data_IF_461253109452
#
_entry.id   IF_461253109452
#
_cell.length_a   1.000
_cell.length_b   1.000
_cell.length_c   1.000
_cell.angle_alpha   90.00
_cell.angle_beta   90.00
_cell.angle_gamma   90.00
#
_symmetry.space_group_name_H-M   'P 1'
#
loop_
_entity.id
_entity.type
_entity.pdbx_description
1 polymer ?
#
# COMPACT_ATOMS: atom_id res chain seq x y z
N UNK A 1 -25.45 12.85 -9.86
CA UNK A 1 -25.45 11.90 -8.71
C UNK A 1 -25.23 10.19 -9.29
N UNK A 2 -24.64 9.65 -9.08
CA UNK A 2 -24.57 7.91 -9.38
C UNK A 2 -25.66 7.47 -9.33
N UNK A 3 -25.92 6.90 -9.87
CA UNK A 3 -27.40 5.69 -9.79
C UNK A 3 -27.21 4.48 -8.76
N UNK A 4 -26.05 4.00 -9.22
CA UNK A 4 -25.54 2.76 -8.08
C UNK A 4 -24.12 3.13 -7.90
N UNK A 5 -23.95 2.34 -6.93
CA UNK A 5 -22.35 2.19 -5.94
C UNK A 5 -22.01 0.50 -6.13
N UNK A 6 -20.52 0.55 -6.36
CA UNK A 6 -20.49 -0.92 -6.50
C UNK A 6 -18.80 -1.02 -6.31
N UNK A 7 -18.85 -2.18 -4.75
CA UNK A 7 -17.36 -2.21 -4.48
C UNK A 7 -16.58 -3.06 -5.61
N UNK A 8 -15.31 -2.83 -5.80
CA UNK A 8 -14.42 -3.41 -6.52
C UNK A 8 -13.32 -3.61 -5.92
N UNK A 9 -13.43 -5.53 -4.79
CA UNK A 9 -12.61 -5.88 -4.07
C UNK A 9 -11.03 -6.44 -5.35
N UNK A 10 -10.49 -5.60 -5.16
CA UNK A 10 -8.89 -6.27 -5.96
C UNK A 10 -8.13 -6.83 -4.77
N UNK A 11 -8.03 -8.10 -4.92
CA UNK A 11 -7.38 -9.49 -4.23
C UNK A 11 -6.19 -10.57 -5.21
N UNK A 12 -5.79 -10.99 -3.82
CA UNK A 12 -4.89 -12.32 -4.39
C UNK A 12 -5.28 -13.70 -3.89
N UNK A 13 -5.29 -14.94 -5.16
CA UNK A 13 -5.82 -16.23 -4.65
C UNK A 13 -4.62 -17.39 -4.65
N UNK A 14 -4.19 -17.51 -3.43
CA UNK A 14 -3.43 -19.29 -3.98
C UNK A 14 -4.58 -20.94 -3.77
N UNK A 15 -4.12 -21.44 -4.42
CA UNK A 15 -3.95 -23.03 -4.18
C UNK A 15 -4.06 -23.51 -2.82
N UNK A 16 -2.86 -22.72 -2.07
CA UNK A 16 -2.36 -23.46 -0.86
C UNK A 16 -3.15 -22.21 0.24
N UNK A 17 -3.12 -22.87 0.87
CA UNK A 17 -3.71 -21.95 2.15
C UNK A 17 -2.90 -21.24 2.24
N UNK A 18 -2.92 -19.82 2.72
CA UNK A 18 -2.15 -18.78 2.21
C UNK A 18 -1.90 -18.20 3.87
N UNK A 19 -2.32 -19.16 4.75
CA UNK A 19 -1.36 -19.36 6.14
C UNK A 19 -0.30 -20.20 6.29
N UNK A 20 -0.14 -21.15 5.27
CA UNK A 20 0.89 -22.56 4.75
C UNK A 20 2.20 -21.31 4.06
N UNK A 21 1.58 -20.36 3.10
CA UNK A 21 2.63 -19.69 2.37
C UNK A 21 3.48 -19.08 3.09
N UNK A 22 2.44 -18.27 3.99
CA UNK A 22 3.47 -17.34 4.82
C UNK A 22 4.12 -17.94 5.70
N UNK A 23 3.69 -19.01 6.50
CA UNK A 23 4.81 -20.01 7.34
C UNK A 23 6.22 -20.67 6.47
N UNK A 24 5.77 -20.91 5.69
CA UNK A 24 7.00 -21.20 4.46
C UNK A 24 8.01 -20.54 4.68
N UNK A 25 7.12 -19.02 3.78
CA UNK A 25 8.21 -18.32 3.68
C UNK A 25 9.35 -17.73 5.29
N UNK A 26 8.29 -17.40 5.95
CA UNK A 26 8.94 -17.30 7.17
C UNK A 26 10.06 -18.18 7.92
N UNK A 27 9.71 -20.14 7.62
CA UNK A 27 10.42 -20.88 7.42
C UNK A 27 11.87 -20.61 6.97
N UNK A 28 11.91 -20.64 5.79
CA UNK A 28 12.85 -21.05 4.74
C UNK A 28 14.17 -19.48 4.57
N UNK A 29 13.06 -18.42 4.74
CA UNK A 29 13.62 -16.98 4.87
C UNK A 29 13.86 -16.55 3.45
N UNK A 30 13.22 -17.26 2.28
CA UNK A 30 12.70 -16.93 1.26
C UNK A 30 11.51 -16.02 1.00
N UNK A 31 11.04 -15.17 -0.40
CA UNK A 31 10.17 -14.91 -0.58
C UNK A 31 9.09 -15.90 -0.63
N UNK A 32 7.31 -15.52 0.03
CA UNK A 32 6.55 -16.32 -0.15
C UNK A 32 6.14 -16.69 -1.76
N UNK A 33 5.76 -17.92 -1.89
CA UNK A 33 5.05 -18.30 -3.47
C UNK A 33 4.17 -16.78 -3.69
N UNK A 34 4.05 -16.47 -5.44
CA UNK A 34 3.27 -16.09 -5.99
C UNK A 34 2.10 -16.24 -5.85
N UNK A 35 0.91 -15.88 -6.03
CA UNK A 35 -0.69 -16.21 -6.32
C UNK A 35 -0.59 -16.91 -7.32
N UNK A 36 -1.48 -17.72 -7.27
CA UNK A 36 -2.39 -18.40 -8.55
C UNK A 36 -3.16 -17.58 -9.29
N UNK A 37 -3.51 -16.53 -8.40
CA UNK A 37 -4.27 -15.63 -9.58
C UNK A 37 -4.88 -14.43 -8.90
N UNK A 38 -4.63 -13.16 -9.18
CA UNK A 38 -5.63 -12.02 -9.42
C UNK A 38 -6.90 -12.23 -8.80
N UNK A 39 -8.13 -11.47 -8.17
CA UNK A 39 -9.19 -11.43 -8.36
C UNK A 39 -10.08 -10.31 -8.41
N UNK A 40 -11.06 -9.96 -8.85
CA UNK A 40 -12.21 -9.30 -8.70
C UNK A 40 -13.39 -9.51 -7.89
N UNK A 41 -13.43 -8.91 -6.53
CA UNK A 41 -14.70 -9.43 -5.69
C UNK A 41 -14.33 -10.58 -5.38
N UNK A 42 -13.21 -11.53 -5.40
CA UNK A 42 -13.26 -12.59 -5.06
C UNK A 42 -13.26 -14.08 -6.27
N UNK A 43 -13.25 -13.27 -7.44
CA UNK A 43 -13.49 -14.22 -8.75
C UNK A 43 -12.65 -14.20 -9.85
N UNK A 44 -11.34 -14.91 -10.31
CA UNK A 44 -10.40 -14.92 -11.31
C UNK A 44 -10.52 -14.08 -12.22
N UNK A 45 -11.51 -14.26 -12.77
CA UNK A 45 -12.38 -14.37 -14.42
C UNK A 45 -11.84 -14.98 -15.49
N UNK A 46 -12.43 -14.39 -16.74
CA UNK A 46 -12.33 -15.04 -18.24
C UNK A 46 -11.44 -15.85 -18.13
N UNK A 47 -9.95 -15.37 -18.02
CA UNK A 47 -8.34 -15.85 -18.37
C UNK A 47 -7.57 -16.71 -17.69
N UNK A 48 -9.04 -17.07 -16.30
CA UNK A 48 -8.24 -18.52 -15.58
C UNK A 48 -8.91 -19.40 -15.58
N UNK A 49 -8.13 -20.85 -15.83
CA UNK A 49 -9.11 -21.84 -15.91
C UNK A 49 -9.99 -22.47 -14.91
N UNK A 50 -11.26 -23.07 -15.16
CA UNK A 50 -12.39 -23.10 -14.45
C UNK A 50 -13.21 -21.56 -13.80
N UNK A 51 -12.62 -20.46 -14.35
CA UNK A 51 -13.43 -19.39 -13.73
C UNK A 51 -14.32 -18.80 -14.76
N UNK A 52 -14.04 -18.78 -16.13
CA UNK A 52 -15.33 -17.96 -17.21
C UNK A 52 -16.72 -17.97 -16.72
N UNK A 53 -17.06 -19.62 -15.83
CA UNK A 53 -18.62 -19.68 -15.69
C UNK A 53 -19.25 -18.59 -14.38
N UNK A 54 -18.25 -18.12 -13.45
CA UNK A 54 -18.27 -17.04 -12.62
C UNK A 54 -17.79 -15.85 -12.25
N UNK A 55 -17.73 -15.67 -13.43
CA UNK A 55 -16.86 -14.45 -13.99
C UNK A 55 -17.77 -13.02 -13.42
N UNK A 56 -17.41 -12.31 -12.87
CA UNK A 56 -18.87 -11.44 -12.19
C UNK A 56 -18.87 -10.10 -13.03
N UNK A 57 -20.20 -10.21 -13.38
CA UNK A 57 -20.76 -8.76 -14.08
C UNK A 57 -21.50 -7.85 -13.68
N UNK A 58 -21.06 -6.57 -14.20
CA UNK A 58 -22.23 -5.37 -13.33
C UNK A 58 -22.82 -4.85 -14.72
N UNK A 59 -24.34 -5.18 -14.75
CA UNK A 59 -25.20 -5.01 -15.38
C UNK A 59 -25.43 -3.30 -15.52
N UNK A 60 -25.05 -2.71 -16.68
CA UNK A 60 -25.45 -0.87 -16.91
C UNK A 60 -26.49 -1.09 -17.57
N UNK A 61 -27.02 0.88 -17.76
CA UNK A 61 -27.79 1.17 -18.76
C UNK A 61 -27.28 2.09 -19.19
N UNK A 62 -27.63 1.98 -20.38
CA UNK A 62 -26.60 3.14 -21.20
C UNK A 62 -26.66 4.90 -20.80
N UNK A 63 -26.34 5.18 -20.53
CA UNK A 63 -26.22 7.17 -20.39
C UNK A 63 -25.97 6.83 -19.48
N UNK A 64 -25.80 5.93 -18.00
CA UNK A 64 -25.77 6.30 -16.69
C UNK A 64 -24.31 6.03 -15.97
N UNK A 65 -24.43 6.65 -14.46
CA UNK A 65 -23.34 6.85 -14.06
C UNK A 65 -23.38 6.42 -12.99
N UNK A 66 -21.76 5.38 -12.26
CA UNK A 66 -21.46 4.29 -11.73
C UNK A 66 -20.77 5.28 -11.01
N UNK A 67 -20.74 4.81 -9.48
CA UNK A 67 -19.46 4.91 -8.60
C UNK A 67 -18.96 3.36 -8.11
N UNK A 68 -17.69 3.33 -8.74
CA UNK A 68 -16.88 2.36 -8.39
C UNK A 68 -16.34 2.37 -7.42
N UNK A 69 -16.12 1.76 -6.41
CA UNK A 69 -15.21 1.90 -5.39
C UNK A 69 -13.98 0.79 -5.18
N UNK A 70 -12.57 1.15 -5.67
CA UNK A 70 -11.95 0.12 -5.98
C UNK A 70 -11.31 0.03 -4.51
N UNK A 71 -10.88 -1.33 -4.31
CA UNK A 71 -9.84 -1.68 -3.04
C UNK A 71 -8.80 -2.60 -3.37
N UNK A 72 -7.86 -2.36 -2.97
CA UNK A 72 -6.57 -2.95 -3.11
C UNK A 72 -6.25 -3.79 -1.94
N UNK A 73 -6.98 -5.03 -1.61
CA UNK A 73 -6.36 -5.93 -0.64
C UNK A 73 -5.90 -7.10 -1.00
N UNK A 74 -4.95 -7.11 -2.35
CA UNK A 74 -4.01 -8.08 -2.61
C UNK A 74 -3.16 -7.75 -1.42
N UNK A 75 -2.56 -9.04 -1.14
CA UNK A 75 -1.21 -9.23 0.12
C UNK A 75 -0.22 -7.98 -0.32
N UNK A 76 0.42 -8.82 -1.41
CA UNK A 76 1.67 -7.91 -1.95
C UNK A 76 1.64 -7.50 -3.22
N UNK A 77 0.58 -7.22 -3.80
CA UNK A 77 1.00 -6.44 -4.81
C UNK A 77 0.58 -5.10 -4.92
N UNK A 78 0.76 -3.84 -5.28
CA UNK A 78 0.02 -2.81 -6.14
C UNK A 78 -0.08 -3.07 -7.79
N UNK A 79 -1.68 -2.83 -8.09
CA UNK A 79 -2.41 -2.77 -9.37
C UNK A 79 -2.61 -1.74 -10.17
N UNK A 80 -2.25 -1.73 -11.26
CA UNK A 80 -2.96 -1.43 -12.25
C UNK A 80 -4.33 -1.69 -12.44
N UNK A 81 -5.33 -0.67 -12.50
CA UNK A 81 -7.14 -1.17 -12.80
C UNK A 81 -7.45 -0.27 -14.05
N UNK A 82 -8.48 -0.87 -14.75
CA UNK A 82 -8.89 -0.29 -15.66
C UNK A 82 -9.95 -0.37 -16.71
N UNK A 83 -10.86 0.18 -17.01
CA UNK A 83 -12.18 -0.68 -17.58
C UNK A 83 -12.45 -0.23 -19.37
N UNK A 84 -12.63 -1.16 -20.05
CA UNK A 84 -11.90 -1.31 -21.52
C UNK A 84 -13.20 0.10 -21.99
N UNK A 85 -12.64 0.88 -23.17
CA UNK A 85 -13.10 2.23 -23.87
C UNK A 85 -13.92 2.84 -22.35
N UNK A 86 -13.68 2.78 -21.49
CA UNK A 86 -14.60 3.54 -20.41
C UNK A 86 -13.48 4.30 -19.62
N UNK A 87 -13.30 6.12 -19.47
CA UNK A 87 -13.14 6.98 -18.55
C UNK A 87 -13.67 6.78 -17.08
N UNK A 88 -12.53 6.97 -16.43
CA UNK A 88 -12.68 7.22 -14.47
C UNK A 88 -12.17 7.87 -14.61
N UNK A 89 -13.25 8.88 -13.59
CA UNK A 89 -13.24 9.86 -13.11
C UNK A 89 -13.16 9.88 -11.75
N UNK A 90 -12.43 10.13 -11.11
CA UNK A 90 -11.64 10.18 -9.63
C UNK A 90 -12.17 10.85 -9.10
N UNK A 91 -12.61 10.56 -7.56
CA UNK A 91 -13.78 11.59 -6.62
C UNK A 91 -13.26 11.76 -5.26
N UNK A 92 -12.34 10.73 -5.15
CA UNK A 92 -11.39 10.49 -3.48
C UNK A 92 -11.13 8.89 -3.06
N UNK A 93 -10.35 9.06 -2.45
CA UNK A 93 -9.10 8.14 -2.12
C UNK A 93 -9.22 8.67 -0.66
N UNK A 94 -8.93 6.86 -0.27
CA UNK A 94 -8.45 6.70 1.46
C UNK A 94 -8.99 7.60 2.21
N UNK A 95 -10.99 7.41 1.56
CA UNK A 95 -12.10 7.89 2.51
C UNK A 95 -12.27 9.53 1.97
N UNK A 96 -11.47 10.30 1.57
CA UNK A 96 -11.06 11.43 1.70
C UNK A 96 -11.99 12.28 0.02
N UNK A 97 -12.19 13.19 0.01
CA UNK A 97 -12.81 13.35 -1.59
C UNK A 97 -11.18 14.01 -1.87
N UNK A 98 -11.57 14.03 -3.35
CA UNK A 98 -10.10 14.29 -4.19
C UNK A 98 -10.72 15.84 -5.12
N UNK A 99 -9.44 16.81 -5.71
CA UNK A 99 -10.36 17.30 -6.78
C UNK A 99 -10.29 16.51 -8.32
N UNK A 100 -11.63 16.63 -8.51
CA UNK A 100 -12.27 15.47 -9.63
C UNK A 100 -11.10 15.81 -10.12
N UNK A 101 -10.47 14.56 -11.49
CA UNK A 101 -9.92 14.23 -12.81
C UNK A 101 -10.14 12.78 -13.21
N UNK A 102 -9.82 13.03 -14.41
CA UNK A 102 -10.18 11.88 -15.23
C UNK A 102 -8.87 11.19 -15.98
N UNK A 103 -8.99 9.53 -15.87
CA UNK A 103 -7.85 9.14 -16.17
C UNK A 103 -8.62 7.97 -17.17
N UNK A 104 -7.91 7.05 -17.47
CA UNK A 104 -8.04 5.58 -18.51
C UNK A 104 -7.34 4.12 -17.05
N UNK A 105 -6.99 4.67 -16.51
CA UNK A 105 -6.01 3.30 -15.36
C UNK A 105 -6.06 4.14 -14.20
N UNK A 106 -6.15 3.48 -13.07
CA UNK A 106 -6.14 3.61 -11.43
C UNK A 106 -5.01 2.72 -11.19
N UNK A 107 -3.58 3.09 -10.64
CA UNK A 107 -2.95 2.77 -10.10
C UNK A 107 -3.44 2.59 -8.51
N UNK A 108 -3.01 1.33 -7.58
CA UNK A 108 -3.54 1.88 -6.27
C UNK A 108 -2.68 0.35 -5.55
N UNK A 109 -2.04 0.83 -4.74
CA UNK A 109 -1.70 -0.09 -3.60
C UNK A 109 -2.14 -1.01 -2.71
N UNK A 110 -2.04 -1.63 -1.88
CA UNK A 110 -2.39 -2.57 -1.23
C UNK A 110 -2.78 -1.72 0.21
N UNK A 111 -4.21 -1.80 0.55
CA UNK A 111 -4.56 -0.82 1.87
C UNK A 111 -5.17 0.39 1.41
N UNK A 112 -4.99 0.67 0.19
CA UNK A 112 -5.67 2.06 -0.31
C UNK A 112 -6.91 1.87 -0.89
N UNK A 113 -7.84 2.74 -1.09
CA UNK A 113 -8.78 2.83 -1.60
C UNK A 113 -9.08 4.53 -2.77
N UNK A 114 -9.83 3.96 -3.81
CA UNK A 114 -9.82 5.23 -5.03
C UNK A 114 -11.74 4.64 -5.21
N UNK A 115 -12.35 5.87 -5.13
CA UNK A 115 -13.92 5.81 -5.40
C UNK A 115 -13.60 6.44 -6.97
N UNK A 116 -14.33 5.81 -8.17
CA UNK A 116 -14.48 6.52 -9.43
C UNK A 116 -15.87 6.65 -9.98
N UNK A 117 -16.14 7.68 -10.40
CA UNK A 117 -17.05 7.81 -11.53
C UNK A 117 -17.04 7.13 -12.80
N UNK A 118 -17.86 6.58 -13.29
CA UNK A 118 -17.27 5.51 -14.50
C UNK A 118 -19.07 6.00 -14.96
N UNK A 119 -19.43 6.52 -16.56
CA UNK A 119 -19.94 6.83 -17.25
C UNK A 119 -20.44 5.90 -18.50
N UNK A 120 -21.11 5.03 -18.13
CA UNK A 120 -21.79 3.98 -19.33
C UNK A 120 -22.19 4.81 -20.63
N UNK A 121 -21.21 4.95 -21.43
CA UNK A 121 -21.56 6.35 -22.78
C UNK A 121 -20.90 5.84 -23.78
N UNK A 122 -20.49 4.48 -23.73
CA UNK A 122 -20.26 3.22 -25.00
C UNK A 122 -21.04 2.56 -25.56
N UNK A 123 -21.20 2.10 -27.03
CA UNK A 123 -22.05 1.28 -27.50
C UNK A 123 -22.62 0.36 -26.78
N UNK A 124 -24.37 -0.39 -26.72
CA UNK A 124 -24.47 -1.54 -25.87
C UNK A 124 -23.63 -2.79 -26.33
N UNK A 125 -22.83 -3.05 -25.39
CA UNK A 125 -21.70 -4.44 -24.99
C UNK A 125 -21.57 -4.97 -23.76
N UNK A 126 -20.63 -5.76 -23.86
CA UNK A 126 -19.81 -6.00 -23.01
C UNK A 126 -18.32 -5.70 -23.02
N UNK A 127 -17.40 -5.22 -21.92
CA UNK A 127 -16.14 -4.36 -21.32
C UNK A 127 -15.35 -5.02 -20.42
N UNK A 128 -14.14 -5.81 -20.22
CA UNK A 128 -13.59 -6.00 -19.16
C UNK A 128 -13.30 -4.83 -18.05
N UNK A 129 -13.47 -5.27 -17.26
CA UNK A 129 -12.83 -4.53 -15.73
C UNK A 129 -11.77 -5.22 -15.95
N UNK A 130 -10.54 -4.78 -15.89
CA UNK A 130 -9.40 -5.51 -15.48
C UNK A 130 -8.00 -5.08 -14.63
N UNK A 131 -7.45 -5.90 -13.74
CA UNK A 131 -6.60 -5.58 -13.10
C UNK A 131 -5.20 -6.35 -13.16
N UNK A 132 -3.95 -5.82 -13.45
CA UNK A 132 -2.82 -6.78 -13.36
C UNK A 132 -1.58 -5.75 -12.32
N UNK A 133 -0.40 -6.56 -11.88
CA UNK A 133 0.12 -6.14 -11.23
C UNK A 133 1.27 -5.14 -12.05
N UNK A 134 1.22 -3.91 -11.03
CA UNK A 134 2.47 -2.78 -11.02
C UNK A 134 3.43 -3.41 -10.57
N UNK A 135 5.19 -4.06 -10.84
CA UNK A 135 5.90 -4.31 -10.34
C UNK A 135 7.23 -4.06 -10.43
N UNK A 136 8.45 -3.40 -10.11
CA UNK A 136 9.97 -2.70 -10.37
C UNK A 136 11.05 -3.27 -9.41
N UNK A 137 10.03 -4.46 -8.69
CA UNK A 137 11.15 -5.24 -7.74
C UNK A 137 11.57 -6.44 -8.54
N UNK A 138 13.36 -6.73 -8.84
CA UNK A 138 13.58 -7.63 -9.09
C UNK A 138 13.49 -9.15 -8.66
N UNK A 139 12.01 -9.47 -8.06
CA UNK A 139 11.39 -10.70 -7.57
C UNK A 139 10.05 -11.35 -8.20
N UNK A 140 10.23 -12.66 -8.16
CA UNK A 140 9.15 -12.97 -8.88
C UNK A 140 7.72 -13.06 -8.25
N UNK A 141 6.76 -12.28 -9.36
CA UNK A 141 5.37 -11.92 -8.91
C UNK A 141 4.67 -13.05 -9.31
N UNK A 142 3.30 -12.77 -9.44
CA UNK A 142 2.08 -13.39 -10.43
C UNK A 142 1.52 -12.13 -11.57
N UNK A 143 2.03 -12.67 -12.82
CA UNK A 143 2.14 -12.06 -13.47
C UNK A 143 0.73 -12.19 -14.73
N UNK A 144 0.17 -12.59 -14.18
CA UNK A 144 -1.75 -12.62 -14.58
C UNK A 144 -2.33 -11.56 -14.74
N UNK A 145 -4.02 -11.54 -15.62
CA UNK A 145 -4.79 -10.15 -15.12
C UNK A 145 -6.11 -10.86 -14.60
N UNK A 146 -6.74 -10.06 -13.86
CA UNK A 146 -8.12 -10.65 -13.54
C UNK A 146 -9.18 -10.19 -14.09
N UNK A 147 -10.09 -10.33 -14.51
CA UNK A 147 -11.33 -9.94 -14.70
C UNK A 147 -12.83 -9.88 -14.28
N UNK A 148 -13.35 -9.06 -14.92
CA UNK A 148 -14.67 -9.15 -14.54
C UNK A 148 -15.78 -8.13 -15.94
N UNK A 149 -16.97 -8.14 -15.81
CA UNK A 149 -17.76 -7.35 -17.18
C UNK A 149 -18.11 -6.55 -16.45
N UNK A 150 -18.32 -5.54 -16.83
CA UNK A 150 -19.34 -4.49 -17.39
C UNK A 150 -19.96 -4.74 -18.59
N UNK A 151 -20.90 -5.25 -18.05
CA UNK A 151 -22.33 -5.46 -19.25
C UNK A 151 -23.29 -4.35 -19.46
N UNK A 152 -23.80 -4.06 -20.88
CA UNK A 152 -24.88 -3.18 -21.02
C UNK A 152 -26.14 -3.98 -20.80
N UNK A 153 -27.26 -4.06 -19.92
CA UNK A 153 -28.14 -4.66 -20.33
C UNK A 153 -29.20 -4.60 -21.55
N UNK A 154 -29.02 -3.58 -22.74
CA UNK A 154 -29.27 -3.37 -24.00
C UNK A 154 -28.09 -4.09 -25.10
N UNK A 155 -27.42 -4.48 -24.38
CA UNK A 155 -26.54 -5.21 -25.57
C UNK A 155 -27.14 -6.47 -26.29
N UNK A 156 -26.87 -6.43 -27.48
CA UNK A 156 -27.81 -7.71 -27.86
C UNK A 156 -27.80 -9.41 -27.37
N UNK A 157 -27.99 -9.48 -27.54
CA UNK A 157 -28.79 -10.79 -26.70
C UNK A 157 -27.83 -11.83 -28.31
N UNK A 158 -26.91 -12.04 -27.97
CA UNK A 158 -26.56 -13.12 -29.88
C UNK A 158 -26.83 -14.27 -29.31
N UNK A 159 -27.79 -14.71 -28.78
CA UNK A 159 -28.87 -16.16 -28.08
C UNK A 159 -29.20 -16.51 -29.33
N UNK A 160 -29.07 -16.15 -30.62
CA UNK A 160 -29.92 -16.63 -31.75
C UNK A 160 -28.76 -16.78 -32.87
N UNK A 161 -28.15 -16.60 -32.55
CA UNK A 161 -26.59 -16.87 -33.70
C UNK A 161 -25.07 -17.12 -33.41
N UNK A 162 -25.53 -17.90 -31.92
CA UNK A 162 -24.33 -18.50 -31.33
C UNK A 162 -22.98 -17.86 -31.38
N UNK A 163 -22.77 -16.32 -31.26
CA UNK A 163 -21.77 -15.44 -30.98
C UNK A 163 -22.05 -14.11 -29.97
N UNK A 164 -21.33 -15.20 -28.82
CA UNK A 164 -21.56 -14.34 -27.43
C UNK A 164 -20.38 -13.06 -28.12
N UNK A 165 -20.65 -11.80 -28.10
CA UNK A 165 -20.04 -10.55 -27.82
C UNK A 165 -18.58 -10.98 -26.96
N UNK A 166 -17.95 -10.85 -27.57
CA UNK A 166 -16.42 -11.22 -26.48
C UNK A 166 -16.21 -9.84 -25.73
N UNK A 167 -16.36 -9.56 -24.50
CA UNK A 167 -16.09 -8.24 -24.13
C UNK A 167 -14.82 -8.13 -24.40
N UNK A 168 -14.52 -6.52 -24.82
CA UNK A 168 -13.06 -5.95 -24.79
C UNK A 168 -12.36 -5.70 -23.97
N UNK A 169 -11.53 -5.93 -23.98
CA UNK A 169 -9.93 -5.91 -23.16
C UNK A 169 -9.75 -3.96 -23.12
N UNK A 170 -9.36 -3.33 -22.01
CA UNK A 170 -8.42 -2.53 -21.24
C UNK A 170 -7.13 -2.23 -21.93
N UNK A 171 -6.78 -1.33 -22.43
CA UNK A 171 -5.31 -1.11 -22.75
C UNK A 171 -4.89 -0.36 -21.02
N UNK A 172 -4.14 -1.92 -20.41
CA UNK A 172 -3.71 -1.41 -19.55
C UNK A 172 -1.75 -1.36 -19.78
N UNK A 173 -1.24 -0.43 -18.96
CA UNK A 173 0.41 -0.29 -19.14
C UNK A 173 0.61 -1.72 -18.73
N UNK A 174 2.29 -1.57 -19.08
CA UNK A 174 3.11 -2.59 -18.91
C UNK A 174 3.85 -2.92 -17.58
N UNK A 175 3.78 -3.97 -17.03
CA UNK A 175 3.75 -3.81 -15.52
C UNK A 175 4.84 -3.11 -14.20
N UNK A 176 5.68 -2.81 -15.24
CA UNK A 176 7.04 -2.01 -15.07
C UNK A 176 6.98 -0.23 -15.23
N UNK A 177 5.87 -0.03 -15.84
CA UNK A 177 5.53 1.21 -16.11
C UNK A 177 5.36 2.20 -15.08
N UNK A 178 6.72 2.85 -14.44
CA UNK A 178 7.04 4.01 -14.08
C UNK A 178 6.29 5.30 -13.82
N UNK A 179 5.99 5.29 -15.11
CA UNK A 179 5.60 6.74 -15.62
C UNK A 179 4.29 6.80 -15.35
N UNK A 180 3.77 5.90 -15.73
CA UNK A 180 1.86 5.94 -15.63
C UNK A 180 1.88 6.02 -14.00
N UNK A 181 2.30 5.31 -13.16
CA UNK A 181 2.21 4.77 -11.68
C UNK A 181 2.28 6.27 -10.92
N UNK A 182 3.50 6.98 -11.58
CA UNK A 182 3.75 8.30 -11.02
C UNK A 182 2.66 9.44 -11.64
N UNK A 183 2.56 9.26 -12.89
CA UNK A 183 1.80 10.44 -13.33
C UNK A 183 0.19 10.35 -12.76
N UNK A 184 -0.13 9.29 -12.44
CA UNK A 184 -1.73 8.81 -11.46
C UNK A 184 -1.46 9.65 -10.18
N UNK A 185 -0.55 8.85 -9.53
CA UNK A 185 -0.13 9.77 -8.02
C UNK A 185 -0.33 10.78 -7.93
N UNK A 186 0.44 11.64 -8.88
CA UNK A 186 0.75 13.36 -9.17
C UNK A 186 -0.15 14.21 -9.21
N UNK A 187 -1.51 13.69 -9.77
CA UNK A 187 -2.98 13.91 -10.57
C UNK A 187 -3.79 13.98 -8.78
N UNK A 188 -3.35 13.20 -7.82
CA UNK A 188 -4.39 13.40 -6.54
C UNK A 188 -4.04 14.60 -5.61
N UNK A 189 -5.12 15.41 -5.69
CA UNK A 189 -4.98 16.44 -4.94
C UNK A 189 -6.53 16.46 -4.39
N UNK A 190 -6.38 17.32 -2.63
CA UNK A 190 -7.50 17.50 -2.22
C UNK A 190 -8.72 18.50 -2.93
N UNK A 191 -9.97 18.37 -2.34
CA UNK A 191 -10.31 19.26 -4.01
C UNK A 191 -10.44 20.56 -3.50
N UNK A 192 -9.81 21.52 -2.29
CA UNK A 192 -9.82 22.95 -2.25
C UNK A 192 -8.63 23.10 -1.12
N UNK A 193 -8.40 24.13 -0.51
CA UNK A 193 -7.27 24.24 0.51
C UNK A 193 -7.65 23.90 1.95
N UNK A 194 -6.33 23.03 2.51
CA UNK A 194 -6.32 22.30 3.40
C UNK A 194 -5.14 23.45 4.22
N UNK A 195 -5.58 23.05 5.61
CA UNK A 195 -4.47 23.41 7.10
C UNK A 195 -3.24 22.37 6.84
N UNK A 196 -2.57 22.47 6.06
CA UNK A 196 -1.00 21.96 6.56
C UNK A 196 -0.52 22.26 7.49
N UNK A 197 0.28 21.49 8.44
CA UNK A 197 1.02 21.96 9.41
C UNK A 197 2.58 22.93 8.72
N UNK A 198 2.40 24.08 8.85
CA UNK A 198 4.03 24.57 8.81
C UNK A 198 5.17 25.00 9.58
N UNK A 199 4.49 24.80 11.04
CA UNK A 199 5.83 24.75 11.72
C UNK A 199 5.44 23.23 12.43
N UNK A 200 7.00 22.64 12.12
CA UNK A 200 7.02 21.11 12.53
C UNK A 200 8.22 20.81 13.61
N UNK A 201 7.46 20.52 14.54
CA UNK A 201 7.97 19.70 15.95
C UNK A 201 8.89 18.85 15.55
N UNK A 202 8.25 18.11 15.32
CA UNK A 202 9.36 16.56 14.75
C UNK A 202 9.87 16.73 13.10
N UNK A 203 11.13 16.56 12.34
CA UNK A 203 11.42 16.55 11.09
C UNK A 203 11.81 15.11 10.73
N UNK A 204 11.06 14.28 10.43
CA UNK A 204 11.66 12.47 10.55
C UNK A 204 12.30 12.60 9.26
N UNK A 205 13.69 11.58 9.13
CA UNK A 205 13.86 10.97 8.05
C UNK A 205 13.63 9.31 7.71
N UNK A 206 12.88 8.31 7.59
CA UNK A 206 12.65 7.38 7.21
C UNK A 206 13.38 6.49 5.75
N UNK A 207 14.28 5.74 5.93
CA UNK A 207 15.03 5.07 4.64
C UNK A 207 13.99 3.53 5.06
N UNK A 208 13.11 3.25 4.34
CA UNK A 208 12.49 2.29 4.07
C UNK A 208 13.12 1.35 2.51
N UNK A 209 12.66 -0.04 3.28
CA UNK A 209 13.51 -1.19 2.31
C UNK A 209 13.13 -2.11 2.86
N UNK A 210 14.16 -3.45 1.72
CA UNK A 210 14.90 -4.90 2.25
C UNK A 210 15.77 -4.82 2.48
N UNK A 211 16.18 -6.00 3.33
CA UNK A 211 17.64 -6.78 3.70
C UNK A 211 17.56 -7.96 3.69
N UNK A 212 18.99 -8.35 3.88
CA UNK A 212 19.40 -10.08 4.06
C UNK A 212 20.12 -9.71 5.38
N UNK A 213 19.58 -11.08 6.46
CA UNK A 213 20.02 -11.20 7.69
C UNK A 213 20.82 -12.70 6.78
N UNK A 214 22.24 -12.63 7.59
CA UNK A 214 23.47 -13.94 6.90
C UNK A 214 22.79 -14.88 7.79
N UNK A 215 22.86 -16.19 7.30
CA UNK A 215 22.97 -17.49 7.67
C UNK A 215 23.98 -18.21 8.30
N UNK A 216 24.04 -18.75 9.49
CA UNK A 216 24.75 -19.46 10.13
C UNK A 216 25.56 -20.53 9.38
N UNK A 217 24.18 -21.12 8.44
CA UNK A 217 24.68 -22.39 7.87
C UNK A 217 24.15 -21.56 6.38
N UNK A 218 24.54 -21.71 5.68
CA UNK A 218 24.09 -21.18 4.03
C UNK A 218 23.46 -22.31 3.67
N UNK A 219 22.38 -21.90 3.13
CA UNK A 219 22.13 -22.94 1.63
C UNK A 219 21.28 -24.01 2.59
N UNK A 220 21.15 -23.91 4.17
CA UNK A 220 19.90 -24.84 4.68
C UNK A 220 18.39 -24.67 4.32
N UNK A 221 17.51 -25.75 4.68
CA UNK A 221 16.09 -25.38 4.22
C UNK A 221 15.62 -24.10 5.09
N UNK A 222 15.96 -23.64 6.01
CA UNK A 222 16.09 -22.26 6.66
C UNK A 222 17.07 -20.71 6.41
N UNK A 223 17.40 -20.99 4.87
CA UNK A 223 18.17 -20.14 4.44
C UNK A 223 18.33 -20.07 2.57
N UNK A 224 16.90 -19.75 2.32
CA UNK A 224 16.34 -20.14 1.04
C UNK A 224 16.31 -18.81 0.16
N UNK A 225 16.85 -17.65 0.93
CA UNK A 225 16.82 -16.40 0.26
C UNK A 225 18.28 -16.40 -0.50
N UNK A 226 18.41 -15.03 -1.06
CA UNK A 226 19.64 -14.90 -2.10
C UNK A 226 20.71 -15.03 -1.63
N UNK A 227 22.00 -15.86 -2.40
CA UNK A 227 23.15 -16.00 -1.59
C UNK A 227 23.10 -16.66 -0.62
N UNK A 228 22.01 -17.79 -0.14
CA UNK A 228 21.73 -18.33 1.52
C UNK A 228 21.90 -17.50 2.58
N UNK A 229 21.25 -16.64 2.22
CA UNK A 229 20.60 -15.51 2.82
C UNK A 229 19.20 -15.77 3.62
N UNK A 230 18.75 -14.88 4.39
CA UNK A 230 17.20 -14.65 4.54
C UNK A 230 16.50 -13.62 4.52
N UNK A 231 15.85 -13.32 3.75
CA UNK A 231 14.96 -11.68 3.35
C UNK A 231 14.62 -10.80 4.78
N UNK A 232 14.67 -10.08 4.99
CA UNK A 232 14.84 -8.58 5.93
C UNK A 232 13.67 -7.90 5.38
N UNK A 233 13.11 -6.88 6.15
CA UNK A 233 13.02 -5.33 6.06
C UNK A 233 12.82 -4.65 7.24
N UNK A 234 13.35 -3.60 7.30
CA UNK A 234 13.39 -2.07 8.05
C UNK A 234 12.86 -0.84 7.69
N UNK A 235 13.04 0.31 8.79
CA UNK A 235 12.63 1.49 8.99
C UNK A 235 14.22 1.64 9.72
N UNK A 236 14.73 2.95 8.85
CA UNK A 236 16.26 3.18 9.29
C UNK A 236 16.80 2.04 10.07
N UNK A 237 17.08 1.08 8.71
CA UNK A 237 18.12 -0.27 9.57
C UNK A 237 17.03 -0.56 10.95
N UNK A 238 16.15 -0.55 11.52
CA UNK A 238 15.36 -1.35 12.07
C UNK A 238 14.82 -2.63 11.82
N UNK A 239 14.22 -3.60 11.80
CA UNK A 239 13.85 -4.96 11.28
C UNK A 239 13.01 -4.98 12.46
N UNK A 240 11.46 -4.93 12.46
CA UNK A 240 10.59 -4.84 13.83
C UNK A 240 10.41 -6.17 13.58
N UNK A 241 10.33 -5.95 15.34
CA UNK A 241 9.89 -7.65 16.18
C UNK A 241 8.88 -7.29 16.94
N UNK A 242 7.40 -8.02 16.34
CA UNK A 242 6.50 -8.24 16.72
C UNK A 242 6.66 -9.03 18.36
N UNK A 243 6.23 -8.12 19.32
CA UNK A 243 5.52 -9.02 20.83
C UNK A 243 5.18 -9.91 20.47
N UNK A 244 5.68 -10.97 21.84
CA UNK A 244 4.96 -12.34 21.53
C UNK A 244 4.39 -12.72 23.22
N UNK A 245 4.42 -12.04 23.97
CA UNK A 245 3.33 -11.81 25.11
C UNK A 245 2.68 -10.77 25.15
N UNK A 246 2.83 -9.26 25.56
CA UNK A 246 1.81 -8.45 25.73
C UNK A 246 2.11 -7.29 24.45
N UNK A 247 0.84 -7.14 23.81
CA UNK A 247 0.31 -6.14 23.00
C UNK A 247 1.58 -4.52 23.08
N UNK A 248 1.68 -3.93 22.52
CA UNK A 248 2.26 -2.76 22.75
C UNK A 248 1.88 -2.16 23.43
N UNK A 249 0.07 -1.40 22.89
CA UNK A 249 -0.70 -0.90 24.16
C UNK A 249 -1.18 -1.33 25.33
N UNK A 250 -1.21 -2.63 25.54
CA UNK A 250 -1.33 -3.21 26.72
C UNK A 250 0.11 -3.06 27.45
N UNK A 251 1.14 -3.47 26.77
CA UNK A 251 2.47 -3.24 27.70
C UNK A 251 2.77 -1.74 28.30
N UNK A 252 2.22 -0.74 27.54
CA UNK A 252 2.02 1.15 27.70
C UNK A 252 1.47 1.70 28.63
N UNK A 253 -0.35 0.81 28.67
CA UNK A 253 -1.02 1.38 29.61
C UNK A 253 -0.98 0.41 30.84
N UNK A 254 -0.30 -0.41 31.11
CA UNK A 254 0.40 -1.48 32.44
C UNK A 254 1.37 -1.33 32.82
N UNK A 255 2.69 -0.30 31.90
CA UNK A 255 3.75 0.23 32.45
C UNK A 255 4.96 -0.86 32.46
N UNK A 256 4.35 -1.91 31.68
CA UNK A 256 5.21 -3.11 31.81
C UNK A 256 6.74 -2.94 31.22
N UNK A 257 7.57 -2.99 31.56
CA UNK A 257 9.58 -3.26 30.68
C UNK A 257 9.00 -4.28 30.40
N UNK A 258 10.33 -3.76 29.26
CA UNK A 258 11.08 -5.13 28.59
C UNK A 258 10.30 -5.60 27.27
N UNK A 259 9.10 -4.64 26.95
CA UNK A 259 8.01 -5.09 25.66
C UNK A 259 8.56 -3.83 24.43
N UNK A 260 9.36 -3.08 24.86
CA UNK A 260 9.41 -1.93 23.69
C UNK A 260 10.49 -0.97 24.20
N UNK A 261 11.29 -0.27 23.06
CA UNK A 261 11.91 0.90 23.72
C UNK A 261 11.40 2.04 22.85
N UNK A 262 11.61 3.54 23.45
CA UNK A 262 11.26 4.36 22.79
C UNK A 262 12.40 5.38 22.15
N UNK A 263 13.20 4.45 21.39
CA UNK A 263 14.33 5.03 21.55
C UNK A 263 14.54 4.81 19.29
N UNK A 264 13.60 4.92 18.70
CA UNK A 264 13.58 5.03 17.35
C UNK A 264 14.28 5.82 17.01
N UNK A 265 15.04 5.82 16.07
CA UNK A 265 16.25 6.63 15.12
C UNK A 265 15.33 7.64 14.47
N UNK A 266 15.20 9.11 14.23
CA UNK A 266 14.30 9.70 13.87
C UNK A 266 15.14 10.12 12.47
N UNK A 267 16.26 9.48 11.90
CA UNK A 267 17.14 9.77 10.67
C UNK A 267 18.01 8.25 10.74
N UNK A 268 18.44 8.01 9.61
CA UNK A 268 18.98 6.39 9.53
C UNK A 268 20.44 6.89 9.54
N UNK A 269 20.75 5.61 11.17
CA UNK A 269 22.43 6.06 11.64
C UNK A 269 23.09 6.02 11.00
N UNK A 270 22.74 5.79 9.52
CA UNK A 270 24.19 5.74 8.80
C UNK A 270 23.71 6.29 7.13
N UNK A 271 24.22 7.52 6.95
CA UNK A 271 23.72 8.10 5.27
C UNK A 271 24.78 7.44 3.84
N UNK A 272 24.07 6.96 3.39
CA UNK A 272 24.62 7.01 2.35
C UNK A 272 24.30 6.82 0.72
N UNK A 273 24.50 7.27 -0.21
CA UNK A 273 23.94 7.30 -1.33
C UNK A 273 22.29 5.91 -1.52
N UNK A 274 21.32 6.17 -1.09
CA UNK A 274 20.13 5.29 -0.96
C UNK A 274 19.84 4.72 -1.93
N UNK A 275 20.11 5.54 -3.20
CA UNK A 275 19.35 4.64 -4.25
C UNK A 275 20.62 4.63 -5.25
N UNK A 276 21.60 4.69 -5.31
CA UNK A 276 23.24 4.06 -5.59
C UNK A 276 23.29 2.89 -5.42
N UNK A 277 24.93 2.61 -5.72
CA UNK A 277 25.35 1.24 -5.21
C UNK A 277 25.58 0.97 -3.57
N UNK A 278 24.68 0.22 -3.61
CA UNK A 278 24.83 0.38 -1.62
C UNK A 278 25.75 -1.23 -1.13
N UNK A 279 26.79 -0.87 -0.43
CA UNK A 279 27.57 -1.84 0.46
C UNK A 279 27.09 -2.72 0.95
N UNK A 280 27.26 -3.82 0.34
CA UNK A 280 26.54 -4.64 1.23
C UNK A 280 26.66 -4.84 2.59
N UNK A 281 27.62 -4.40 3.34
CA UNK A 281 27.83 -4.52 4.72
C UNK A 281 26.58 -3.71 5.44
N UNK A 282 25.65 -2.46 4.51
CA UNK A 282 24.53 -2.16 4.62
C UNK A 282 23.73 -2.74 4.84
N UNK A 283 23.59 -4.28 4.18
CA UNK A 283 22.71 -4.65 3.81
C UNK A 283 21.54 -5.88 4.86
N UNK A 284 22.64 -5.85 6.23
CA UNK A 284 21.61 -7.01 7.49
C UNK A 284 21.00 -5.70 8.11
N UNK A 285 19.56 -5.60 8.80
CA UNK A 285 19.05 -4.79 9.50
C UNK A 285 19.32 -5.22 10.98
N UNK A 286 19.08 -4.68 12.17
CA UNK A 286 19.09 -4.77 13.52
C UNK A 286 17.95 -5.14 13.70
N UNK A 287 17.73 -6.24 14.45
CA UNK A 287 16.30 -6.58 15.00
C UNK A 287 16.25 -6.12 16.47
N UNK A 288 14.88 -4.86 16.33
CA UNK A 288 14.59 -4.11 17.67
C UNK A 288 12.68 -3.96 17.69
N UNK A 289 12.35 -4.03 18.59
CA UNK A 289 11.07 -3.33 19.24
C UNK A 289 11.37 -2.03 19.30
N UNK A 290 11.22 -1.03 18.70
CA UNK A 290 11.73 0.40 18.97
C UNK A 290 10.35 1.28 18.39
N UNK A 291 10.13 2.11 19.59
CA UNK A 291 9.07 3.03 19.14
C UNK A 291 9.44 4.59 18.90
N UNK A 292 8.97 5.13 18.16
CA UNK A 292 8.76 6.69 18.51
C UNK A 292 7.91 7.59 18.99
N UNK A 293 8.73 7.99 20.18
CA UNK A 293 7.60 8.64 20.93
C UNK A 293 7.24 10.39 20.27
N UNK A 294 6.04 10.76 20.68
CA UNK A 294 5.52 12.09 20.76
C UNK A 294 4.83 12.66 21.46
N UNK A 295 4.67 13.98 21.69
CA UNK A 295 3.58 14.70 22.74
C UNK A 295 2.43 14.83 21.98
N UNK A 296 1.41 15.02 22.41
CA UNK A 296 0.45 15.46 22.02
C UNK A 296 0.21 16.42 21.24
N UNK A 297 -0.12 16.82 20.20
CA UNK A 297 -0.69 17.85 19.49
C UNK A 297 0.85 18.42 18.72
N UNK A 298 1.96 17.36 19.05
CA UNK A 298 3.31 17.68 17.91
C UNK A 298 2.97 17.50 16.38
N UNK A 299 3.52 18.49 15.84
CA UNK A 299 3.17 18.48 14.27
C UNK A 299 4.55 17.78 13.64
N UNK A 300 4.33 16.73 12.77
CA UNK A 300 5.36 15.51 12.51
C UNK A 300 5.48 16.01 10.45
N UNK A 301 6.84 15.95 10.32
CA UNK A 301 6.92 15.65 9.18
C UNK A 301 7.60 14.51 8.88
N UNK A 302 7.21 13.99 7.75
CA UNK A 302 8.21 12.57 7.67
C UNK A 302 8.46 12.20 6.44
N UNK A 303 9.94 12.17 5.99
CA UNK A 303 10.20 11.61 4.66
C UNK A 303 10.74 10.18 4.64
N UNK A 304 9.81 9.50 3.89
CA UNK A 304 10.35 7.40 3.50
C UNK A 304 11.42 8.21 2.35
N UNK A 305 12.13 7.65 2.77
CA UNK A 305 12.85 7.55 1.72
C UNK A 305 13.21 5.99 1.14
N UNK A 306 12.86 5.44 -0.44
CA UNK A 306 13.12 4.03 -0.80
C UNK A 306 14.93 4.06 -0.78
N UNK A 307 15.54 2.57 -0.81
CA UNK A 307 16.53 2.04 -0.88
C UNK A 307 17.06 1.23 -1.59
N UNK A 308 17.91 1.57 -2.93
CA UNK A 308 18.44 0.31 -3.47
C UNK A 308 19.04 -0.59 -2.70
N UNK A 309 18.75 -1.16 -1.83
CA UNK A 309 19.35 -2.47 -0.86
C UNK A 309 18.18 -3.84 -1.35
N UNK A 310 19.12 -4.37 -1.64
CA UNK A 310 18.23 -5.94 -2.46
C UNK A 310 17.74 -5.54 -4.04
N UNK A 311 16.90 -4.30 -3.89
CA UNK A 311 16.49 -4.17 -5.00
C UNK A 311 15.37 -2.62 -4.83
N UNK A 312 15.07 -1.62 -5.86
CA UNK A 312 14.42 -0.59 -5.62
C UNK A 312 12.51 -0.73 -5.95
N UNK A 313 11.95 -0.52 -5.18
CA UNK A 313 10.75 -1.24 -4.85
C UNK A 313 9.44 0.12 -4.58
N UNK A 314 8.48 0.05 -4.89
CA UNK A 314 7.07 1.04 -4.42
C UNK A 314 6.91 0.21 -2.91
N UNK A 315 7.06 0.95 -1.95
CA UNK A 315 6.22 0.24 -0.53
C UNK A 315 5.12 1.11 -0.23
N UNK A 316 4.01 0.85 -0.14
CA UNK A 316 2.77 1.26 0.44
C UNK A 316 3.08 1.43 1.60
N UNK A 317 3.20 2.62 2.20
CA UNK A 317 3.11 3.21 4.04
C UNK A 317 2.36 3.09 4.13
N UNK A 318 1.45 2.63 5.50
CA UNK A 318 0.17 2.96 5.88
C UNK A 318 0.48 2.92 7.35
N UNK A 319 -0.03 4.39 7.86
CA UNK A 319 -0.35 4.79 9.23
C UNK A 319 -1.87 4.69 9.84
N UNK A 320 -1.57 4.07 10.84
CA UNK A 320 -2.84 3.29 11.57
C UNK A 320 -3.28 4.47 12.44
N UNK A 321 -4.56 4.90 12.88
CA UNK A 321 -4.84 6.27 13.76
C UNK A 321 -5.04 7.59 12.96
N UNK A 322 -4.09 7.76 11.69
CA UNK A 322 -4.19 8.75 11.32
C UNK A 322 -4.20 8.74 9.92
N UNK A 323 -4.82 9.82 9.23
CA UNK A 323 -4.47 10.16 7.48
C UNK A 323 -3.26 11.28 8.10
N UNK A 324 -2.48 11.96 6.64
CA UNK A 324 -1.39 12.53 6.53
C UNK A 324 -1.87 13.29 5.28
N UNK A 325 -1.10 14.23 5.36
CA UNK A 325 -1.11 15.31 3.97
C UNK A 325 0.28 14.69 3.34
N UNK A 326 -0.44 14.07 1.84
CA UNK A 326 1.67 14.11 0.83
C UNK A 326 1.75 15.16 0.17
N UNK A 327 2.99 15.85 1.01
CA UNK A 327 3.51 17.03 0.92
C UNK A 327 4.13 17.42 -0.61
N UNK A 328 4.96 16.16 -1.07
CA UNK A 328 5.71 16.12 -2.02
C UNK A 328 6.38 14.59 -2.24
N UNK A 329 6.75 14.18 -3.32
CA UNK A 329 7.59 13.29 -4.15
C UNK A 329 8.38 13.60 -5.07
N UNK A 330 8.94 12.47 -4.65
CA UNK A 330 10.76 12.54 -6.21
C UNK A 330 11.34 11.41 -5.95
N UNK A 331 12.00 11.26 -7.23
CA UNK A 331 13.25 10.37 -7.64
C UNK A 331 14.40 10.50 -7.00
N UNK A 332 15.25 9.49 -6.46
CA UNK A 332 16.70 9.52 -6.07
C UNK A 332 16.79 9.71 -4.52
N UNK A 333 17.22 10.61 -3.79
CA UNK A 333 17.76 11.02 -2.65
C UNK A 333 17.18 12.00 -2.58
N UNK A 334 16.10 12.31 -1.26
CA UNK A 334 15.21 13.56 -1.11
C UNK A 334 16.79 14.76 -0.49
N UNK A 335 16.83 15.71 -0.63
CA UNK A 335 17.84 17.07 -0.61
C UNK A 335 16.60 18.26 -0.24
N UNK A 336 16.87 18.54 1.47
CA UNK A 336 15.57 19.50 1.86
C UNK A 336 15.62 20.40 1.32
N UNK A 337 17.77 21.03 0.99
CA UNK A 337 17.30 22.54 0.83
C UNK A 337 16.73 22.79 -1.06
N UNK A 338 16.36 21.61 -1.70
CA UNK A 338 15.93 21.69 -3.00
C UNK A 338 14.07 21.23 -3.21
N UNK A 339 13.92 20.43 -2.26
CA UNK A 339 12.41 19.71 -2.30
C UNK A 339 11.49 19.98 -1.82
N UNK A 340 12.03 20.48 -0.64
CA UNK A 340 11.10 21.51 0.30
C UNK A 340 9.95 22.30 -0.62
N UNK A 341 10.92 22.99 -1.09
CA UNK A 341 10.40 24.38 -2.05
C UNK A 341 9.32 23.83 -3.19
N UNK A 342 9.18 22.94 -3.73
CA UNK A 342 8.46 22.48 -4.35
C UNK A 342 7.00 21.53 -3.73
N UNK A 343 7.26 21.70 -2.39
CA UNK A 343 6.17 20.85 -1.49
C UNK A 343 4.20 21.60 -1.75
N UNK A 344 3.49 20.70 -2.16
CA UNK A 344 2.47 21.24 -2.25
C UNK A 344 1.78 21.31 -1.04
N UNK A 345 2.01 22.82 0.00
CA UNK A 345 1.36 23.01 1.15
C UNK A 345 -0.13 23.88 1.00
N UNK A 346 -0.94 23.59 -0.23
CA UNK A 346 -2.36 24.38 -0.60
C UNK A 346 -3.05 23.06 -0.95
N UNK A 347 -3.10 22.32 -1.39
CA UNK A 347 -3.69 21.41 -1.38
C UNK A 347 -3.13 19.55 -1.71
N UNK A 348 -2.22 19.42 -0.90
CA UNK A 348 -2.01 18.01 -0.60
C UNK A 348 -2.87 17.17 -0.77
N UNK A 349 -2.74 15.73 -0.96
CA UNK A 349 -4.05 14.82 -0.84
C UNK A 349 -3.75 14.63 0.80
N UNK A 350 -5.57 14.00 1.32
CA UNK A 350 -5.34 13.36 2.35
C UNK A 350 -5.02 11.75 2.44
N UNK A 351 -4.45 10.92 2.58
CA UNK A 351 -3.97 9.77 2.60
C UNK A 351 -4.03 9.42 3.73
N UNK A 352 -4.12 7.48 4.11
CA UNK A 352 -3.95 6.87 5.15
C UNK A 352 -2.40 5.99 4.79
N UNK A 353 -2.54 5.70 3.25
CA UNK A 353 -1.04 5.08 2.83
C UNK A 353 -0.53 5.68 1.66
N UNK A 354 0.60 6.04 1.14
CA UNK A 354 1.07 6.59 0.46
C UNK A 354 2.73 5.05 0.17
N UNK A 355 2.37 5.12 -1.25
CA UNK A 355 4.45 4.61 -1.97
C UNK A 355 5.13 5.51 -1.99
N UNK A 356 6.27 4.98 -2.08
CA UNK A 356 7.47 5.39 -2.55
C UNK A 356 7.57 5.47 -3.82
N UNK A 357 7.77 6.25 -4.89
CA UNK A 357 8.55 6.30 -6.30
C UNK A 357 9.52 4.96 -6.25
N UNK A 358 9.71 4.46 -6.98
CA UNK A 358 10.34 3.11 -6.64
C UNK A 358 12.08 4.10 -7.22
N UNK A 359 12.90 3.93 -6.26
CA UNK A 359 14.35 4.07 -6.01
C UNK A 359 14.32 6.07 -5.45
N UNK A 360 13.10 6.30 -4.82
CA UNK A 360 12.56 7.70 -4.36
C UNK A 360 12.01 7.49 -3.33
N UNK A 361 11.16 9.28 -2.83
CA UNK A 361 10.74 9.72 -1.61
C UNK A 361 9.29 10.18 -1.44
N UNK A 362 8.95 10.17 -0.36
CA UNK A 362 7.78 10.98 -0.29
C UNK A 362 7.94 11.43 0.86
N UNK A 363 7.42 12.57 1.19
CA UNK A 363 7.24 13.54 2.42
C UNK A 363 5.75 14.03 2.81
N UNK A 364 5.35 13.08 3.93
CA UNK A 364 3.48 13.34 4.67
C UNK A 364 4.01 14.47 5.73
N UNK A 365 3.19 14.87 5.48
CA UNK A 365 3.01 15.91 7.35
C UNK A 365 1.74 15.37 8.33
N UNK A 366 1.37 15.30 9.66
CA UNK A 366 -0.04 15.11 10.02
C UNK A 366 0.90 15.61 11.81
N UNK A 367 -0.17 15.84 12.59
CA UNK A 367 -0.80 15.99 13.74
C UNK A 367 -0.69 14.93 14.52
N UNK A 368 -0.11 14.70 15.82
CA UNK A 368 0.06 13.39 16.80
C UNK A 368 -0.96 13.80 18.02
N UNK A 369 -1.91 14.14 17.19
CA UNK A 369 -3.80 14.56 18.25
C UNK A 369 -4.48 12.70 18.78
N UNK A 370 -3.88 11.90 18.52
CA UNK A 370 -4.47 10.45 18.69
C UNK A 370 -3.82 9.89 19.42
N UNK A 371 -4.04 10.25 20.81
CA UNK A 371 -3.20 9.19 22.05
C UNK A 371 -3.63 7.79 22.07
N UNK A 372 -2.02 7.02 22.28
CA UNK A 372 -2.13 5.75 22.10
C UNK A 372 -0.80 5.12 21.09
N UNK A 373 -0.92 3.80 20.63
CA UNK A 373 0.36 3.55 19.96
C UNK A 373 -0.14 3.19 18.61
N UNK A 374 0.66 3.82 17.79
CA UNK A 374 0.16 3.52 16.24
C UNK A 374 0.81 2.69 15.32
N UNK A 375 0.82 1.54 14.49
CA UNK A 375 1.90 0.90 13.76
C UNK A 375 1.86 1.71 12.51
N UNK A 376 3.14 2.36 12.33
CA UNK A 376 3.34 2.43 10.93
C UNK A 376 4.45 1.04 9.79
N UNK A 377 3.67 0.86 8.86
CA UNK A 377 4.19 -0.20 8.37
C UNK A 377 3.84 -0.70 6.82
N UNK A 378 4.87 -0.72 5.98
CA UNK A 378 4.65 -1.22 4.33
C UNK A 378 3.34 -2.32 4.47
N UNK A 379 2.29 -1.86 3.41
CA UNK A 379 1.12 -3.16 3.22
C UNK A 379 0.96 -4.11 2.35
N UNK A 380 2.69 -4.34 2.19
CA UNK A 380 3.15 -5.83 1.22
C UNK A 380 3.12 -6.96 2.86
N UNK A 381 2.11 -7.51 2.45
CA UNK A 381 1.96 -8.40 3.89
C UNK A 381 3.65 -9.47 3.94
N UNK A 382 4.31 -9.52 2.61
CA UNK A 382 5.48 -10.42 3.01
C UNK A 382 6.68 -9.37 3.69
N UNK A 383 6.76 -7.80 3.40
CA UNK A 383 7.63 -6.50 3.93
C UNK A 383 7.21 -6.56 5.45
N UNK A 384 5.56 -6.64 5.65
CA UNK A 384 5.80 -6.73 7.22
C UNK A 384 6.13 -8.10 7.78
N UNK A 385 5.89 -8.68 7.48
CA UNK A 385 6.37 -9.89 8.42
C UNK A 385 8.07 -10.28 8.48
N UNK A 386 8.64 -9.57 7.71
CA UNK A 386 10.37 -9.32 7.62
C UNK A 386 10.79 -8.15 8.30
N UNK A 387 9.65 -7.46 8.73
CA UNK A 387 9.81 -6.14 9.76
C UNK A 387 9.97 -4.78 8.81
N UNK A 388 9.52 -4.82 7.79
CA UNK A 388 9.24 -2.99 7.52
C UNK A 388 8.41 -2.10 8.51
N UNK A 389 8.13 -2.33 9.65
CA UNK A 389 7.59 -1.52 10.59
C UNK A 389 8.29 -0.91 11.40
N UNK A 390 7.16 0.00 12.23
CA UNK A 390 7.59 0.52 13.39
C UNK A 390 6.38 1.07 14.12
N UNK A 391 6.43 1.80 15.07
CA UNK A 391 5.10 2.53 16.14
C UNK A 391 5.59 3.98 16.87
N UNK A 392 4.47 4.29 16.49
CA UNK A 392 4.77 5.41 17.02
C UNK A 392 3.89 5.11 18.65
N UNK A 393 4.40 5.94 19.63
CA UNK A 393 3.67 6.16 20.57
C UNK A 393 3.50 7.60 20.85
N UNK A 394 2.76 7.98 21.25
CA UNK A 394 1.41 9.15 21.35
C UNK A 394 1.20 9.49 22.58
N UNK A 395 1.81 10.23 23.71
CA UNK A 395 1.68 10.27 25.29
C UNK A 395 0.20 10.99 25.13
N UNK A 396 -0.69 10.88 26.31
CA UNK A 396 -1.85 11.83 26.50
C UNK A 396 -1.36 13.47 26.60
N UNK A 397 -2.40 13.87 26.17
CA UNK A 397 -2.89 15.51 26.19
C UNK A 397 -3.29 15.85 27.58
N UNK A 398 -3.65 16.73 27.80
CA UNK A 398 -4.54 17.76 29.10
C UNK A 398 -6.21 16.90 29.17
N UNK A 399 -6.35 17.14 28.05
CA UNK A 399 -7.68 16.93 28.43
C UNK A 399 -8.22 15.72 28.15
N UNK A 400 -10.07 15.04 28.81
CA UNK A 400 -10.07 14.12 29.39
C UNK A 400 -10.25 13.17 27.63
N UNK A 401 -10.45 13.99 26.60
CA UNK A 401 -10.43 13.41 25.02
C UNK A 401 -9.63 13.45 24.78
N UNK A 402 -7.88 13.83 25.44
CA UNK A 402 -6.54 13.42 24.85
C UNK A 402 -5.81 12.86 25.97
N UNK A 403 -6.64 11.70 25.90
CA UNK A 403 -6.21 10.42 26.96
C UNK A 403 -6.57 9.14 26.19
N UNK A 404 -5.76 8.60 26.41
CA UNK A 404 -5.83 6.65 26.37
C UNK A 404 -7.27 6.29 27.09
N UNK A 405 -8.29 5.69 26.05
CA UNK A 405 -9.22 4.90 26.90
C UNK A 405 -8.60 3.79 27.80
N UNK A 406 -9.36 3.20 28.84
CA UNK A 406 -9.31 1.91 29.36
C UNK A 406 -9.05 0.31 28.06
N UNK A 407 -8.17 -0.40 28.38
CA UNK A 407 -8.82 -1.54 27.58
C UNK A 407 -10.10 -2.17 28.39
N UNK A 408 -11.00 -2.95 26.89
CA UNK A 408 -12.05 -3.30 27.20
C UNK A 408 -11.78 -4.83 28.01
N UNK A 409 -13.03 -4.96 28.79
CA UNK A 409 -13.40 -5.86 30.15
C UNK A 409 -13.03 -7.38 29.37
N UNK A 410 -13.22 -7.79 28.01
CA UNK A 410 -12.98 -8.83 27.10
C UNK A 410 -11.69 -8.41 26.16
N UNK A 411 -10.69 -7.70 27.05
CA UNK A 411 -9.22 -7.51 25.90
C UNK A 411 -8.68 -9.32 25.85
N UNK A 412 -8.83 -9.72 25.06
CA UNK A 412 -7.98 -11.02 24.33
C UNK A 412 -6.62 -10.72 25.30
N UNK A 413 -6.21 -12.00 26.01
CA UNK A 413 -5.04 -12.61 27.11
C UNK A 413 -4.05 -13.09 25.77
N UNK A 414 -3.15 -12.51 27.12
CA UNK A 414 -1.64 -12.55 25.51
C UNK A 414 -1.33 -14.28 25.52
#
# INVERSE_FOLDING_TARGET
MPKKEIPILLGEWWDRNPMDVQKLALFTGAAPNVSDAYTINGQPGDLYRCSSKETIRFPVESGETILLRVINSAMNQELFFGVANHKLTVVGVDASYTKPFTTSVIMIGPGQTTNVLLKADQPPGRYYMAAHAYNTANAPFDNTTTTAILEYKSAPCNAKKGKSSTPIFPQLPGFNDTATATAYTAQVKSPTQVKVPTVIDHNLFFTVGLGLNNCSIPNSPRCQGPNGTRFAASINNVSFVFPRTNSLMQAYYQGQPGVFTTDFPPVPPVQFDYTGNVSRGLWQPSKGTKLYKLKYGSTIQLVFQDTSIVTVEDHPMHLHGYDFYVVGMGFGNFNPSRDTATFNLINPPRRNTIGTPPGGWVAIRFVAANPGIWLLHCHIDAHLSWGLAMAFLVENGVGKLQTVQPPPLDLPRC
#
